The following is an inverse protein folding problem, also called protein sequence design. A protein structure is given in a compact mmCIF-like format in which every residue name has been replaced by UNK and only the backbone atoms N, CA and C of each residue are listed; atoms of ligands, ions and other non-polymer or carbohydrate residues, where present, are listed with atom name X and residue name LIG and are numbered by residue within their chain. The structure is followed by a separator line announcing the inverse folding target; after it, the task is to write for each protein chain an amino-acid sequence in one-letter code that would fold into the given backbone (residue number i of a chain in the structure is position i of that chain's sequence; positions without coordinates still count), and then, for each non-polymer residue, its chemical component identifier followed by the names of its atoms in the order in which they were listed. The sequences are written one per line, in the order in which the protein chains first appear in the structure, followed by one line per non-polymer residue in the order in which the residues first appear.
data_IF_309085573913
#
_entry.id   IF_309085573913
#
_cell.length_a   1.000
_cell.length_b   1.000
_cell.length_c   1.000
_cell.angle_alpha   90.00
_cell.angle_beta   90.00
_cell.angle_gamma   90.00
#
_symmetry.space_group_name_H-M   'P 1'
#
loop_
_entity.id
_entity.type
_entity.pdbx_description
1 polymer ?
#
# COMPACT_ATOMS: atom_id res chain seq x y z
N UNK A 1 5.92 11.66 9.41
CA UNK A 1 5.58 10.61 8.40
C UNK A 1 6.40 10.77 7.06
N UNK A 2 6.85 9.73 6.31
CA UNK A 2 7.48 9.11 5.30
C UNK A 2 6.92 8.26 4.34
N UNK A 3 6.63 8.72 2.76
CA UNK A 3 5.86 8.04 2.05
C UNK A 3 6.75 7.47 1.24
N UNK A 4 6.93 6.21 1.19
CA UNK A 4 7.55 5.13 0.15
C UNK A 4 6.75 4.67 -0.94
N UNK A 5 7.39 4.59 -2.16
CA UNK A 5 6.63 4.13 -3.27
C UNK A 5 7.17 2.78 -3.59
N UNK A 6 5.45 2.13 -3.58
CA UNK A 6 6.30 1.00 -3.98
C UNK A 6 6.21 0.22 -5.33
N UNK A 7 7.31 0.98 -6.50
CA UNK A 7 7.52 0.57 -7.29
C UNK A 7 7.83 -0.96 -8.35
N UNK A 8 6.77 -1.56 -9.02
CA UNK A 8 7.13 -2.74 -9.29
C UNK A 8 8.30 -2.72 -10.19
N UNK A 9 9.04 -4.16 -10.01
CA UNK A 9 10.55 -4.39 -10.64
C UNK A 9 10.32 -4.63 -12.34
N UNK A 10 9.27 -4.70 -12.81
CA UNK A 10 9.31 -4.81 -14.29
C UNK A 10 8.03 -3.87 -14.84
N UNK A 11 8.83 -2.77 -15.61
CA UNK A 11 7.96 -2.09 -16.39
C UNK A 11 6.56 -2.71 -17.02
N UNK A 12 5.98 -3.02 -16.43
CA UNK A 12 4.53 -3.93 -17.24
C UNK A 12 3.65 -2.75 -17.34
N UNK A 13 2.56 -1.97 -17.86
CA UNK A 13 2.06 -0.82 -17.47
C UNK A 13 2.03 0.56 -16.92
N UNK A 14 2.06 1.51 -17.79
CA UNK A 14 2.37 3.14 -17.38
C UNK A 14 0.67 2.88 -16.91
N UNK A 15 -0.14 2.94 -15.53
CA UNK A 15 -1.17 3.73 -14.98
C UNK A 15 -1.35 3.52 -13.31
N UNK A 16 -1.03 2.42 -12.66
CA UNK A 16 -1.37 2.45 -11.13
C UNK A 16 -0.28 2.09 -10.27
N UNK A 17 0.58 3.43 -9.37
CA UNK A 17 1.19 2.79 -8.32
C UNK A 17 0.60 3.30 -7.04
N UNK A 18 1.03 3.22 -6.01
CA UNK A 18 0.60 2.92 -4.80
C UNK A 18 2.17 3.60 -3.99
N UNK A 19 1.64 5.08 -3.24
CA UNK A 19 2.51 5.18 -2.16
C UNK A 19 2.18 4.38 -0.57
N UNK A 20 2.92 3.96 0.31
CA UNK A 20 2.59 3.59 1.69
C UNK A 20 3.17 4.04 2.63
N UNK A 21 2.70 5.02 3.58
CA UNK A 21 3.74 5.33 4.55
C UNK A 21 3.47 4.38 5.97
N UNK A 22 4.40 4.54 6.53
CA UNK A 22 4.18 3.64 7.92
C UNK A 22 3.95 4.36 9.30
N UNK A 23 2.70 4.26 9.80
CA UNK A 23 2.36 5.19 10.38
C UNK A 23 2.62 4.45 12.18
N UNK A 24 2.47 5.13 13.19
CA UNK A 24 2.41 4.35 14.49
C UNK A 24 1.27 3.86 14.91
N UNK A 25 0.63 3.69 14.32
CA UNK A 25 -1.15 3.77 14.16
C UNK A 25 -1.47 2.68 13.65
N UNK A 26 -0.76 2.38 12.54
CA UNK A 26 -1.00 1.41 11.11
C UNK A 26 0.31 1.75 9.85
N UNK A 27 -0.76 1.95 8.46
CA UNK A 27 -0.11 2.44 7.36
C UNK A 27 -1.17 3.11 6.95
N UNK A 28 -0.89 4.11 6.07
CA UNK A 28 -1.23 4.70 5.31
C UNK A 28 -1.00 4.25 3.55
N UNK A 29 -2.07 4.30 2.99
CA UNK A 29 -2.19 4.28 1.49
C UNK A 29 -2.71 5.08 0.55
N UNK A 30 -1.79 5.36 -0.42
CA UNK A 30 -2.25 6.45 -1.75
C UNK A 30 -2.11 6.07 -2.77
N UNK A 31 -2.75 7.00 -3.81
CA UNK A 31 -2.24 6.44 -5.10
C UNK A 31 -0.83 7.42 -5.68
N UNK A 32 -0.26 7.30 -6.38
CA UNK A 32 1.40 7.58 -6.44
C UNK A 32 0.65 8.71 -7.72
N UNK A 33 -0.03 8.20 -8.17
CA UNK A 33 -0.47 9.47 -9.54
C UNK A 33 -1.61 10.37 -9.02
N UNK A 34 -1.93 10.52 -8.21
CA UNK A 34 -2.98 11.95 -7.89
C UNK A 34 -3.08 11.34 -6.12
N UNK A 35 -2.11 12.20 -5.64
CA UNK A 35 -1.98 12.34 -4.25
C UNK A 35 -2.87 13.52 -3.24
N UNK A 36 -3.39 13.98 -4.25
CA UNK A 36 -4.16 14.89 -3.54
C UNK A 36 -5.83 14.69 -3.66
N UNK A 37 -5.88 13.26 -3.82
CA UNK A 37 -7.08 12.67 -3.68
C UNK A 37 -7.02 12.10 -2.01
N UNK A 38 -6.26 12.30 -1.30
CA UNK A 38 -6.11 11.84 0.14
C UNK A 38 -5.16 10.47 -0.09
N UNK A 39 -5.57 9.68 1.68
CA UNK A 39 -5.31 8.51 1.60
C UNK A 39 -6.53 7.57 2.45
N UNK A 40 -6.37 6.09 2.30
CA UNK A 40 -7.03 5.34 2.86
C UNK A 40 -5.92 5.19 4.56
N UNK A 41 -6.33 5.29 5.76
CA UNK A 41 -5.46 4.57 6.46
C UNK A 41 -6.12 3.78 7.18
N UNK A 42 -5.19 2.64 7.42
CA UNK A 42 -5.48 1.13 7.82
C UNK A 42 -5.18 0.98 9.62
N UNK A 43 -5.89 0.22 10.21
CA UNK A 43 -5.36 0.56 11.58
C UNK A 43 -4.05 -0.79 11.84
N UNK A 44 -3.18 -0.96 12.61
CA UNK A 44 -2.01 -1.83 12.41
C UNK A 44 -2.50 -3.23 12.79
N UNK A 45 -3.93 -3.74 13.48
CA UNK A 45 -3.77 -5.17 13.01
C UNK A 45 -4.36 -5.21 11.92
N UNK A 46 -5.71 -4.55 11.21
CA UNK A 46 -5.82 -5.35 9.64
C UNK A 46 -4.93 -5.04 8.53
N UNK A 47 -3.83 -3.99 8.83
CA UNK A 47 -3.03 -4.13 8.11
C UNK A 47 -1.98 -5.40 7.97
N UNK A 48 -1.53 -5.34 9.58
CA UNK A 48 -0.80 -6.67 9.65
C UNK A 48 -1.15 -8.43 9.44
N UNK A 49 -2.67 -8.10 9.51
CA UNK A 49 -3.79 -9.50 9.25
C UNK A 49 -3.43 -9.49 7.58
N UNK A 50 -3.71 -8.29 6.60
CA UNK A 50 -3.68 -7.93 5.37
C UNK A 50 -2.18 -8.70 4.59
N UNK A 51 -0.96 -8.03 5.38
CA UNK A 51 -0.04 -8.49 4.92
C UNK A 51 0.76 -9.85 5.39
N UNK A 52 -0.02 -10.44 6.35
CA UNK A 52 0.53 -12.14 6.40
C UNK A 52 -0.67 -12.92 5.40
N UNK A 53 -1.85 -12.44 4.97
CA UNK A 53 -2.66 -13.08 4.36
C UNK A 53 -2.44 -12.86 2.90
N UNK A 54 -1.61 -12.18 1.92
CA UNK A 54 -0.48 -11.11 1.07
C UNK A 54 0.77 -12.70 1.09
N UNK A 55 1.00 -12.55 1.84
CA UNK A 55 2.64 -13.39 2.41
C UNK A 55 1.89 -15.07 2.14
N UNK A 56 0.88 -15.33 2.80
CA UNK A 56 0.63 -16.81 2.86
C UNK A 56 -0.02 -17.25 1.09
N UNK A 57 -0.34 -16.17 0.17
CA UNK A 57 -1.17 -16.39 -0.63
C UNK A 57 -2.50 -16.75 -0.54
N UNK A 58 -3.03 -16.01 0.49
CA UNK A 58 -4.50 -16.34 0.68
C UNK A 58 -5.31 -15.52 0.07
N UNK A 59 -4.92 -14.47 -0.51
CA UNK A 59 -5.47 -13.33 -1.81
C UNK A 59 -4.92 -13.51 -2.91
N UNK A 60 -4.35 -14.63 -3.04
CA UNK A 60 -4.40 -15.08 -4.76
C UNK A 60 -5.20 -15.59 -5.25
N UNK A 61 -6.62 -15.28 -5.89
CA UNK A 61 -7.63 -15.90 -6.78
C UNK A 61 -7.78 -15.06 -8.00
#
# INVERSE_FOLDING_TARGET
MSWTCARPATRRKAGQWVDVANLSTGAAVRASTNPALGHIACHSTEWSAFLHAVRSDQLGR
#
